data_IF_917555013382
#
_entry.id   IF_917555013382
#
_cell.length_a   1.000
_cell.length_b   1.000
_cell.length_c   1.000
_cell.angle_alpha   90.00
_cell.angle_beta   90.00
_cell.angle_gamma   90.00
#
_symmetry.space_group_name_H-M   'P 1'
#
loop_
_entity.id
_entity.type
_entity.pdbx_description
1 polymer ?
#
# COMPACT_ATOMS: atom_id res chain seq x y z
N UNK A 1 2.08 1.34 9.11
CA UNK A 1 1.21 2.96 9.31
C UNK A 1 -0.39 2.50 8.96
N UNK A 2 -1.01 1.29 8.09
CA UNK A 2 -2.43 1.40 8.22
C UNK A 2 -3.43 1.12 9.49
N UNK A 3 -2.50 0.56 10.59
CA UNK A 3 -3.87 0.36 12.09
C UNK A 3 -3.77 1.75 12.55
N UNK A 4 -2.72 3.21 12.27
CA UNK A 4 -2.86 4.45 12.68
C UNK A 4 -4.40 4.99 12.45
N UNK A 5 -4.73 4.36 10.89
CA UNK A 5 -5.57 5.34 10.18
C UNK A 5 -6.86 4.63 10.84
N UNK A 6 -7.10 3.49 11.04
CA UNK A 6 -7.91 2.58 11.84
C UNK A 6 -8.35 3.23 13.17
N UNK A 7 -6.92 3.27 14.17
CA UNK A 7 -6.70 3.83 15.21
C UNK A 7 -7.31 5.86 15.02
N UNK A 8 -6.96 6.04 13.98
CA UNK A 8 -7.13 7.57 13.71
C UNK A 8 -8.89 7.56 13.47
N UNK A 9 -9.52 6.94 12.56
CA UNK A 9 -10.94 6.79 12.47
C UNK A 9 -11.61 6.53 14.00
N UNK A 10 -10.93 5.87 15.10
CA UNK A 10 -11.59 5.89 16.48
C UNK A 10 -11.33 6.96 17.25
N UNK A 11 -10.03 7.64 16.91
CA UNK A 11 -9.49 8.71 18.09
C UNK A 11 -10.60 10.11 16.84
N UNK A 12 -10.98 9.78 15.99
CA UNK A 12 -11.89 10.82 15.32
C UNK A 12 -13.29 10.54 15.58
N UNK A 13 -13.37 9.51 15.93
CA UNK A 13 -14.62 8.89 16.48
C UNK A 13 -14.83 9.82 18.18
N UNK A 14 -14.27 10.60 18.94
CA UNK A 14 -14.14 10.31 20.10
C UNK A 14 -13.74 12.31 19.91
N UNK A 15 -13.54 12.51 18.89
CA UNK A 15 -13.25 14.18 18.59
C UNK A 15 -13.80 15.16 17.72
N UNK A 16 -14.67 14.28 16.82
CA UNK A 16 -15.85 14.86 15.98
C UNK A 16 -16.91 16.03 15.95
N UNK A 17 -17.01 15.69 17.43
CA UNK A 17 -18.05 16.09 18.00
C UNK A 17 -17.60 17.85 18.41
N UNK A 18 -16.13 17.79 18.06
CA UNK A 18 -15.21 18.89 19.09
C UNK A 18 -14.85 19.64 17.76
N UNK A 19 -14.11 19.37 16.80
CA UNK A 19 -13.39 19.94 15.77
C UNK A 19 -13.68 21.45 15.25
N UNK A 20 -15.61 21.60 15.02
CA UNK A 20 -15.61 22.87 14.27
C UNK A 20 -16.85 23.18 14.96
N UNK A 21 -17.08 22.93 16.04
CA UNK A 21 -18.14 23.66 17.06
C UNK A 21 -17.92 25.27 17.16
N UNK A 22 -18.63 26.33 16.47
CA UNK A 22 -18.51 27.39 16.87
C UNK A 22 -18.82 27.55 18.24
N UNK A 23 -17.77 28.86 18.77
CA UNK A 23 -17.93 28.47 20.29
C UNK A 23 -18.79 29.13 20.74
N UNK A 24 -19.66 28.29 22.21
CA UNK A 24 -20.70 28.36 22.39
C UNK A 24 -20.26 29.18 24.50
N UNK A 25 -18.66 29.13 24.08
CA UNK A 25 -18.57 29.58 25.48
C UNK A 25 -18.97 31.25 25.90
N UNK A 26 -19.12 31.79 25.15
CA UNK A 26 -19.70 33.53 25.07
C UNK A 26 -21.09 33.32 25.63
N UNK A 27 -22.56 32.21 25.48
CA UNK A 27 -23.15 32.59 26.17
C UNK A 27 -23.18 32.01 27.36
N UNK A 28 -22.29 30.94 27.62
CA UNK A 28 -22.39 30.16 28.91
C UNK A 28 -21.65 31.16 29.98
N UNK A 29 -21.28 32.35 29.89
CA UNK A 29 -20.36 33.17 30.72
C UNK A 29 -21.04 34.04 31.68
N UNK A 30 -22.55 33.87 31.28
CA UNK A 30 -23.46 34.32 31.92
C UNK A 30 -24.18 34.34 32.92
N UNK A 31 -23.68 32.51 32.91
CA UNK A 31 -24.11 31.86 34.43
C UNK A 31 -23.00 32.40 35.95
N UNK A 32 -23.29 33.14 36.72
CA UNK A 32 -22.80 33.62 38.17
C UNK A 32 -22.90 32.74 39.17
N UNK A 33 -22.25 31.98 39.58
CA UNK A 33 -22.70 31.21 41.31
C UNK A 33 -22.78 32.31 41.54
N UNK A 34 -23.50 32.51 42.27
CA UNK A 34 -23.95 33.38 44.03
C UNK A 34 -23.30 32.83 45.24
N UNK A 35 -23.09 33.58 45.87
CA UNK A 35 -22.65 33.37 47.48
C UNK A 35 -23.05 34.37 48.26
N UNK A 36 -22.96 33.85 49.63
CA UNK A 36 -23.38 34.75 50.60
C UNK A 36 -24.46 35.54 50.76
N UNK A 37 -24.85 36.71 50.64
CA UNK A 37 -25.30 37.65 51.06
C UNK A 37 -25.91 38.04 49.44
N UNK A 38 -24.91 37.92 48.55
CA UNK A 38 -25.58 37.91 46.95
C UNK A 38 -26.90 37.17 46.62
N UNK A 39 -26.74 36.30 47.20
CA UNK A 39 -27.71 34.72 46.88
C UNK A 39 -29.35 35.17 47.72
N UNK A 40 -28.94 35.92 48.49
CA UNK A 40 -30.52 36.37 49.59
C UNK A 40 -30.94 37.36 48.85
N UNK A 41 -30.06 38.12 48.04
CA UNK A 41 -30.99 39.46 46.97
C UNK A 41 -31.47 38.85 45.59
N UNK A 42 -31.32 37.69 45.29
CA UNK A 42 -31.53 36.99 44.23
C UNK A 42 -32.09 35.76 44.28
N UNK A 43 -32.48 34.95 45.02
CA UNK A 43 -33.25 34.01 45.53
C UNK A 43 -34.45 34.36 46.20
N UNK A 44 -35.49 34.49 45.58
CA UNK A 44 -36.84 34.52 46.15
C UNK A 44 -37.19 33.03 46.78
N UNK A 45 -37.17 32.20 46.42
CA UNK A 45 -37.10 30.67 47.21
C UNK A 45 -35.61 29.97 46.96
N UNK A 46 -35.40 29.12 47.65
CA UNK A 46 -34.30 28.22 47.76
C UNK A 46 -34.69 27.51 48.55
N UNK A 47 -34.88 25.93 48.11
CA UNK A 47 -35.22 24.51 48.66
C UNK A 47 -34.27 23.88 48.68
N UNK A 48 -34.43 22.68 49.03
CA UNK A 48 -34.32 21.38 48.13
C UNK A 48 -34.91 20.95 46.66
N UNK A 49 -36.04 21.02 46.92
CA UNK A 49 -36.81 20.76 45.53
C UNK A 49 -37.16 22.15 45.01
N UNK A 50 -37.25 22.93 45.11
CA UNK A 50 -37.60 24.27 44.35
C UNK A 50 -36.68 25.42 44.52
N UNK A 51 -36.21 26.01 43.52
CA UNK A 51 -35.45 27.35 43.37
C UNK A 51 -36.15 28.08 42.37
N UNK A 52 -36.35 29.54 42.84
CA UNK A 52 -36.85 30.62 41.95
C UNK A 52 -35.92 31.84 42.45
N UNK A 53 -35.35 32.10 40.96
CA UNK A 53 -34.67 33.92 41.24
C UNK A 53 -34.92 34.62 39.99
N UNK A 54 -34.80 35.63 40.70
CA UNK A 54 -35.78 36.91 39.93
C UNK A 54 -34.88 38.20 40.21
N UNK A 55 -34.05 38.13 39.42
CA UNK A 55 -33.67 39.57 39.33
C UNK A 55 -33.14 40.52 38.17
N UNK A 56 -32.80 41.40 37.77
CA UNK A 56 -32.78 42.28 37.02
C UNK A 56 -32.44 41.63 35.72
N UNK A 57 -33.11 41.30 34.65
CA UNK A 57 -33.11 40.98 33.91
C UNK A 57 -32.56 39.11 33.44
N UNK A 58 -33.04 38.80 35.04
CA UNK A 58 -33.01 37.14 34.64
C UNK A 58 -33.99 36.89 35.37
N UNK A 59 -34.73 35.28 34.82
CA UNK A 59 -35.83 35.44 35.72
C UNK A 59 -35.16 33.08 35.59
N UNK A 60 -35.31 32.81 36.16
CA UNK A 60 -35.28 31.16 36.59
C UNK A 60 -36.28 30.10 37.61
N UNK A 61 -36.52 29.36 37.12
CA UNK A 61 -37.34 28.52 37.83
C UNK A 61 -36.08 26.64 37.99
N UNK A 62 -36.33 26.29 38.72
CA UNK A 62 -35.81 24.86 39.16
C UNK A 62 -36.17 24.13 40.03
N UNK A 63 -37.40 22.48 40.02
CA UNK A 63 -37.89 21.64 40.50
C UNK A 63 -36.95 20.07 40.09
N UNK A 64 -37.24 20.36 41.57
CA UNK A 64 -36.68 18.41 41.94
C UNK A 64 -34.87 17.91 41.01
N UNK A 65 -34.53 19.10 40.15
CA UNK A 65 -33.10 18.83 39.10
C UNK A 65 -34.04 18.70 38.20
N UNK A 66 -35.20 18.25 37.93
CA UNK A 66 -35.72 17.36 37.16
C UNK A 66 -35.81 18.51 35.56
N UNK A 67 -36.57 19.65 35.93
CA UNK A 67 -37.35 20.60 35.05
C UNK A 67 -36.34 21.66 35.72
N UNK A 68 -36.19 22.37 34.61
CA UNK A 68 -35.40 23.83 34.84
C UNK A 68 -35.61 24.74 33.77
N UNK A 69 -35.86 26.02 33.79
CA UNK A 69 -35.98 27.22 33.14
C UNK A 69 -35.35 28.33 33.14
N UNK A 70 -34.61 29.01 32.46
CA UNK A 70 -33.79 29.55 32.82
C UNK A 70 -34.46 30.85 31.51
N UNK A 71 -34.16 32.39 32.17
CA UNK A 71 -34.02 33.21 31.14
C UNK A 71 -33.43 34.44 31.26
N UNK A 72 -31.71 33.91 30.93
CA UNK A 72 -30.76 35.60 30.81
C UNK A 72 -31.11 36.66 29.50
N UNK A 73 -30.40 37.33 30.24
CA UNK A 73 -30.18 38.39 29.39
C UNK A 73 -29.88 37.83 27.54
N UNK A 74 -28.81 37.17 27.66
CA UNK A 74 -28.07 36.77 26.54
C UNK A 74 -28.56 35.17 25.87
N UNK A 75 -29.55 34.71 26.61
CA UNK A 75 -30.06 33.03 26.26
C UNK A 75 -31.67 32.92 26.93
N UNK A 76 -32.23 32.10 26.22
CA UNK A 76 -33.16 31.23 27.21
C UNK A 76 -32.78 29.79 26.83
N UNK A 77 -33.08 29.09 28.14
CA UNK A 77 -32.86 27.61 28.32
C UNK A 77 -33.93 26.93 29.34
N UNK A 78 -34.30 25.72 28.70
CA UNK A 78 -35.22 24.73 29.38
C UNK A 78 -34.72 23.65 29.13
N UNK A 79 -34.80 22.64 30.27
CA UNK A 79 -34.36 21.37 30.54
C UNK A 79 -35.53 20.62 31.35
N UNK A 80 -35.69 19.34 30.82
CA UNK A 80 -36.09 18.11 31.32
C UNK A 80 -34.96 17.07 31.38
N UNK A 81 -34.96 17.27 32.83
CA UNK A 81 -33.21 16.14 32.58
C UNK A 81 -33.92 14.70 33.00
N UNK A 82 -33.29 13.65 32.55
CA UNK A 82 -32.08 13.88 31.73
C UNK A 82 -32.91 13.17 29.67
N UNK A 83 -33.87 13.73 29.89
CA UNK A 83 -34.89 13.92 28.10
C UNK A 83 -34.82 15.00 27.41
N UNK A 84 -34.72 16.16 27.91
CA UNK A 84 -34.57 17.17 26.75
C UNK A 84 -33.97 18.44 27.73
N UNK A 85 -33.53 18.75 26.29
CA UNK A 85 -32.97 20.20 26.84
C UNK A 85 -32.57 21.25 25.08
N UNK A 86 -32.79 22.46 25.87
CA UNK A 86 -33.60 23.71 24.80
C UNK A 86 -32.65 24.72 25.23
N UNK A 87 -32.06 25.06 24.73
CA UNK A 87 -31.43 26.95 25.05
C UNK A 87 -31.45 27.39 23.30
N UNK A 88 -31.45 28.64 23.27
CA UNK A 88 -31.56 29.48 22.19
C UNK A 88 -30.78 31.01 22.80
N UNK A 89 -30.21 31.32 21.68
CA UNK A 89 -29.46 32.78 21.90
C UNK A 89 -30.68 33.76 22.06
N UNK A 90 -30.46 34.73 22.24
CA UNK A 90 -30.89 36.27 22.15
C UNK A 90 -30.42 37.31 21.39
N UNK A 91 -29.20 37.01 21.94
CA UNK A 91 -28.02 37.69 20.46
C UNK A 91 -28.38 37.22 19.04
N UNK A 92 -28.20 36.40 18.52
CA UNK A 92 -28.36 35.69 17.17
C UNK A 92 -29.41 34.72 17.67
N UNK A 93 -29.26 33.73 16.03
CA UNK A 93 -30.19 33.02 15.74
C UNK A 93 -29.95 31.41 16.18
N UNK A 94 -28.72 31.54 17.20
CA UNK A 94 -27.82 30.27 17.49
C UNK A 94 -28.87 29.65 18.62
N UNK A 95 -29.42 28.62 17.81
CA UNK A 95 -29.96 27.17 19.10
C UNK A 95 -29.61 25.91 19.07
N UNK A 96 -29.63 24.83 20.26
CA UNK A 96 -29.16 24.31 20.89
C UNK A 96 -30.34 22.94 21.67
N UNK A 97 -30.58 21.98 20.79
CA UNK A 97 -31.63 21.12 21.43
C UNK A 97 -31.00 19.47 21.37
N UNK A 98 -31.66 18.91 22.86
CA UNK A 98 -31.32 17.37 23.31
C UNK A 98 -32.41 16.86 23.62
N UNK A 99 -33.02 15.78 22.65
CA UNK A 99 -33.54 14.70 23.11
C UNK A 99 -33.04 13.72 23.20
N UNK A 100 -32.82 13.00 24.57
CA UNK A 100 -31.83 11.56 24.47
C UNK A 100 -31.22 11.24 23.90
N UNK A 101 -30.64 10.64 23.11
CA UNK A 101 -29.33 10.17 21.99
C UNK A 101 -29.52 11.23 20.65
N UNK A 102 -30.16 12.31 20.53
CA UNK A 102 -30.43 13.18 19.77
C UNK A 102 -30.03 14.79 20.32
N UNK A 103 -29.25 15.13 19.39
CA UNK A 103 -28.75 16.13 19.72
C UNK A 103 -28.33 17.30 18.00
N UNK A 104 -29.02 18.37 18.25
CA UNK A 104 -28.89 19.39 17.32
C UNK A 104 -28.15 20.74 17.64
N UNK A 105 -27.08 21.47 17.28
CA UNK A 105 -26.89 22.88 17.13
C UNK A 105 -26.97 23.38 15.54
N UNK A 106 -27.44 24.44 15.97
CA UNK A 106 -28.19 25.45 14.97
C UNK A 106 -27.58 26.99 15.06
N UNK A 107 -26.67 27.41 13.98
CA UNK A 107 -26.40 28.90 13.94
C UNK A 107 -26.29 29.00 12.83
N UNK A 108 -26.26 30.67 12.28
CA UNK A 108 -26.29 31.41 11.36
C UNK A 108 -26.01 30.69 9.84
N UNK A 109 -24.85 30.10 9.91
CA UNK A 109 -23.96 29.39 9.13
C UNK A 109 -23.59 28.18 9.56
N UNK A 110 -23.90 27.95 10.42
CA UNK A 110 -23.54 26.44 11.21
C UNK A 110 -24.66 25.46 11.32
N UNK A 111 -24.33 24.12 11.21
CA UNK A 111 -25.56 23.15 11.97
C UNK A 111 -24.62 22.10 11.56
N UNK A 112 -25.05 21.25 13.39
CA UNK A 112 -24.15 20.03 13.63
C UNK A 112 -25.60 19.05 14.29
N UNK A 113 -25.78 18.11 13.95
CA UNK A 113 -26.58 17.30 14.12
C UNK A 113 -26.05 15.93 14.64
N UNK A 114 -26.22 15.30 15.56
CA UNK A 114 -26.05 13.80 15.96
C UNK A 114 -27.07 13.27 16.83
N UNK A 115 -27.16 11.44 16.25
CA UNK A 115 -27.73 10.46 17.55
C UNK A 115 -26.79 9.66 17.54
N UNK A 116 -26.54 10.04 18.73
CA UNK A 116 -25.26 9.10 19.53
C UNK A 116 -25.25 7.64 19.75
N UNK A 117 -24.90 6.71 19.59
CA UNK A 117 -23.41 6.99 19.07
C UNK A 117 -23.37 6.68 17.58
N UNK A 118 -23.76 6.44 16.74
CA UNK A 118 -23.95 5.98 15.43
C UNK A 118 -23.85 7.43 14.03
N UNK A 119 -24.65 8.26 14.23
CA UNK A 119 -25.07 8.81 13.00
C UNK A 119 -24.26 10.19 13.59
N UNK A 120 -23.12 11.20 13.07
CA UNK A 120 -22.92 12.48 13.04
C UNK A 120 -23.28 13.34 11.37
N UNK A 121 -23.42 14.65 11.89
CA UNK A 121 -23.58 15.38 10.39
C UNK A 121 -23.43 16.87 11.47
N UNK A 122 -22.17 17.45 10.43
CA UNK A 122 -21.66 18.93 10.65
C UNK A 122 -22.18 19.52 9.52
N UNK A 123 -21.98 20.84 9.49
CA UNK A 123 -22.12 21.72 7.98
C UNK A 123 -21.63 23.45 8.22
N UNK A 124 -20.68 23.35 7.55
CA UNK A 124 -20.25 25.10 8.13
C UNK A 124 -20.17 26.25 6.52
N UNK A 125 -20.78 26.47 6.45
CA UNK A 125 -21.05 27.50 4.98
C UNK A 125 -20.20 28.45 5.05
N UNK A 126 -19.34 29.19 6.25
CA UNK A 126 -18.57 29.93 6.25
C UNK A 126 -16.62 29.56 5.92
N UNK A 127 -17.21 27.84 6.20
CA UNK A 127 -15.33 27.40 6.02
C UNK A 127 -15.47 26.56 4.57
N UNK A 128 -17.08 26.88 4.29
CA UNK A 128 -17.49 25.64 2.83
C UNK A 128 -17.17 24.42 3.01
N UNK A 129 -17.20 23.80 4.29
CA UNK A 129 -17.50 22.26 4.70
C UNK A 129 -18.91 21.78 5.16
N UNK A 130 -18.38 20.49 4.88
CA UNK A 130 -19.96 19.60 5.95
C UNK A 130 -19.08 17.83 5.76
N UNK A 131 -19.24 17.60 7.01
CA UNK A 131 -19.19 15.98 7.31
C UNK A 131 -20.06 15.65 7.58
N UNK A 132 -20.31 14.15 7.25
CA UNK A 132 -21.48 13.11 7.96
C UNK A 132 -20.56 11.74 8.31
N UNK A 133 -20.96 10.97 9.10
CA UNK A 133 -20.84 9.74 9.67
C UNK A 133 -21.82 9.07 9.95
N UNK A 134 -22.03 7.61 9.61
CA UNK A 134 -22.92 6.46 9.91
C UNK A 134 -21.81 5.21 10.65
N UNK A 135 -21.40 5.83 11.64
CA UNK A 135 -20.47 4.41 12.31
C UNK A 135 -21.68 3.21 12.05
N UNK A 136 -20.71 1.82 11.61
CA UNK A 136 -19.07 1.79 11.08
C UNK A 136 -19.12 2.03 9.13
N UNK A 137 -20.08 2.45 8.91
CA UNK A 137 -20.37 2.40 7.41
C UNK A 137 -19.97 2.95 6.46
N UNK A 138 -20.13 4.34 7.19
CA UNK A 138 -18.88 5.32 5.91
C UNK A 138 -18.94 6.65 6.86
N UNK A 139 -18.24 7.31 6.36
CA UNK A 139 -17.44 8.78 6.49
C UNK A 139 -17.21 9.74 5.17
N UNK A 140 -18.06 10.78 5.22
CA UNK A 140 -17.90 11.89 4.41
C UNK A 140 -17.51 13.02 4.53
N UNK A 141 -16.46 13.80 3.98
CA UNK A 141 -16.26 14.99 4.56
C UNK A 141 -15.80 15.99 3.03
N UNK A 142 -16.73 16.98 3.12
CA UNK A 142 -16.47 17.73 1.58
C UNK A 142 -16.12 19.22 2.15
N UNK A 143 -14.83 19.61 1.57
CA UNK A 143 -14.37 20.66 2.19
C UNK A 143 -13.92 21.90 0.85
N UNK A 144 -13.73 22.57 1.16
CA UNK A 144 -13.85 23.93 0.19
C UNK A 144 -12.49 23.54 -1.39
N UNK A 145 -11.65 22.82 -1.26
CA UNK A 145 -10.92 22.01 -2.04
C UNK A 145 -10.53 20.56 -2.28
N UNK A 146 -11.09 19.80 -1.36
CA UNK A 146 -11.10 18.79 -1.01
C UNK A 146 -12.67 18.02 -0.78
N UNK A 147 -12.72 16.33 -1.31
CA UNK A 147 -14.08 15.75 -0.65
C UNK A 147 -13.56 14.43 -0.80
N UNK A 148 -14.07 13.77 0.59
CA UNK A 148 -13.39 12.10 1.04
C UNK A 148 -14.64 11.42 1.33
N UNK A 149 -14.34 10.40 0.41
CA UNK A 149 -15.34 9.36 1.26
C UNK A 149 -14.67 8.12 1.76
N UNK A 150 -15.25 7.45 2.66
CA UNK A 150 -14.84 6.45 3.60
C UNK A 150 -15.57 4.91 3.48
N UNK A 151 -15.19 4.11 3.70
CA UNK A 151 -16.07 2.87 4.00
C UNK A 151 -15.13 1.87 4.58
N UNK A 152 -16.20 0.60 4.90
CA UNK A 152 -14.72 -0.46 5.41
C UNK A 152 -13.69 -0.82 4.21
N UNK A 153 -14.20 -0.88 2.96
CA UNK A 153 -13.75 -1.74 2.10
C UNK A 153 -12.89 -0.54 0.80
N UNK A 154 -13.74 0.96 1.05
CA UNK A 154 -13.17 1.89 -0.32
C UNK A 154 -12.76 2.78 0.47
N UNK A 155 -12.23 3.85 -0.23
CA UNK A 155 -11.36 5.09 -0.20
C UNK A 155 -11.65 5.73 -1.40
N UNK A 156 -12.10 6.94 -1.22
CA UNK A 156 -12.08 8.26 -2.44
C UNK A 156 -11.54 9.38 -2.00
N UNK A 157 -11.03 10.04 -2.51
CA UNK A 157 -10.14 11.40 -1.89
C UNK A 157 -9.64 12.55 -3.31
N UNK A 158 -10.78 13.65 -3.10
CA UNK A 158 -10.49 14.55 -4.39
C UNK A 158 -10.08 15.54 -3.81
N UNK A 159 -9.31 16.04 -4.44
CA UNK A 159 -8.89 17.02 -4.10
C UNK A 159 -8.42 18.12 -5.34
N UNK A 160 -7.91 19.61 -5.45
CA UNK A 160 -7.49 20.10 -6.76
C UNK A 160 -6.59 20.10 -7.45
N UNK A 161 -5.39 18.92 -7.07
CA UNK A 161 -4.29 18.71 -7.20
C UNK A 161 -4.66 17.28 -7.79
N UNK A 162 -4.87 16.23 -6.94
CA UNK A 162 -5.13 14.92 -7.17
C UNK A 162 -6.31 14.09 -6.74
N UNK A 163 -6.72 13.24 -7.48
CA UNK A 163 -7.52 12.14 -7.32
C UNK A 163 -7.38 10.71 -6.88
N UNK A 164 -7.83 10.50 -5.81
CA UNK A 164 -7.11 8.91 -5.61
C UNK A 164 -8.38 7.95 -5.03
N UNK A 165 -8.31 7.05 -5.19
CA UNK A 165 -9.02 5.23 -5.54
C UNK A 165 -9.16 4.14 -4.80
N UNK A 166 -9.20 3.49 -3.77
CA UNK A 166 -8.98 2.79 -3.07
C UNK A 166 -10.04 1.60 -2.42
N UNK A 167 -10.19 0.30 -3.18
CA UNK A 167 -10.81 -0.80 -3.55
C UNK A 167 -9.90 -1.87 -2.38
N UNK A 168 -10.11 -2.18 -1.40
CA UNK A 168 -9.68 -3.42 -0.32
C UNK A 168 -10.12 -4.85 -1.23
N UNK A 169 -9.25 -5.75 -1.50
CA UNK A 169 -7.64 -5.43 -1.65
C UNK A 169 -6.93 -5.14 -2.85
N UNK A 170 -8.38 -4.86 -3.98
CA UNK A 170 -7.89 -5.06 -5.68
C UNK A 170 -7.43 -4.00 -6.43
N UNK A 171 -7.67 -2.73 -5.91
CA UNK A 171 -7.56 -2.09 -6.49
C UNK A 171 -7.01 -0.82 -5.82
N UNK A 172 -5.95 0.37 -6.73
CA UNK A 172 -5.97 1.45 -5.72
C UNK A 172 -5.31 2.56 -7.38
N UNK A 173 -5.79 3.60 -7.40
CA UNK A 173 -5.71 4.37 -8.84
C UNK A 173 -5.18 5.89 -7.68
N UNK A 174 -4.02 6.63 -8.29
CA UNK A 174 -3.88 7.75 -7.67
C UNK A 174 -3.49 9.04 -9.32
N UNK A 175 -4.29 9.88 -9.36
CA UNK A 175 -3.96 10.44 -10.62
C UNK A 175 -3.87 12.14 -10.07
N UNK A 176 -2.30 12.53 -10.82
CA UNK A 176 -2.26 14.24 -10.64
C UNK A 176 -1.79 14.61 -11.87
N UNK A 177 -1.62 16.41 -11.93
CA UNK A 177 -0.90 16.66 -12.87
C UNK A 177 -0.19 15.83 -13.96
N UNK A 178 1.11 15.37 -12.95
CA UNK A 178 1.92 14.95 -13.34
C UNK A 178 2.47 13.96 -13.08
N UNK A 179 1.53 13.18 -12.57
CA UNK A 179 1.70 11.59 -12.14
C UNK A 179 0.30 11.10 -12.23
N UNK A 180 0.52 9.28 -12.54
CA UNK A 180 -0.97 8.52 -12.39
C UNK A 180 0.00 7.16 -12.08
N UNK A 181 -0.50 6.64 -10.51
CA UNK A 181 -0.42 5.66 -10.40
C UNK A 181 -1.60 4.80 -10.25
N UNK A 182 -1.71 3.59 -10.86
CA UNK A 182 -2.44 2.32 -10.81
C UNK A 182 -2.21 0.98 -10.54
N UNK A 183 -3.21 -0.05 -9.68
CA UNK A 183 -2.69 -1.01 -9.47
C UNK A 183 -4.19 -1.79 -9.40
N UNK A 184 -4.21 -2.63 -9.85
CA UNK A 184 -5.09 -3.99 -9.95
C UNK A 184 -4.46 -5.13 -9.70
N UNK A 185 -4.67 -5.28 -8.41
CA UNK A 185 -3.41 -6.47 -7.79
C UNK A 185 -4.30 -8.46 -8.24
N UNK A 186 -3.17 -8.97 -9.04
CA UNK A 186 -1.84 -9.03 -9.01
C UNK A 186 -1.47 -8.74 -10.60
N UNK A 187 -2.81 -8.29 -10.92
CA UNK A 187 -2.47 -8.81 -12.83
C UNK A 187 -1.79 -7.10 -12.99
N UNK A 188 -1.83 -6.36 -12.41
CA UNK A 188 -1.28 -4.77 -13.38
C UNK A 188 -1.09 -3.63 -12.03
N UNK A 189 -0.25 -3.32 -12.52
CA UNK A 189 0.50 -1.83 -12.37
C UNK A 189 0.56 -0.99 -13.03
N UNK A 190 0.97 0.32 -12.53
CA UNK A 190 1.50 1.14 -14.04
C UNK A 190 1.52 2.04 -12.58
N UNK A 191 2.89 3.14 -13.26
CA UNK A 191 3.24 4.30 -13.11
C UNK A 191 3.72 4.74 -13.73
N UNK A 192 3.45 6.44 -13.86
CA UNK A 192 3.76 7.38 -14.86
C UNK A 192 4.08 8.51 -14.11
N UNK A 193 5.16 9.02 -13.99
CA UNK A 193 5.35 10.59 -13.90
C UNK A 193 6.13 11.26 -14.93
N UNK A 194 6.88 12.29 -14.21
CA UNK A 194 7.67 13.40 -15.62
C UNK A 194 8.79 12.35 -16.10
N UNK A 195 9.29 11.40 -15.95
CA UNK A 195 10.64 10.70 -15.86
C UNK A 195 10.34 9.82 -16.95
N UNK A 196 9.20 8.72 -15.98
CA UNK A 196 9.08 7.59 -16.55
C UNK A 196 7.53 7.35 -17.00
N UNK A 197 7.68 5.85 -17.23
CA UNK A 197 6.39 5.26 -17.49
C UNK A 197 7.05 3.89 -17.29
N UNK A 198 6.25 2.89 -16.23
CA UNK A 198 6.44 1.93 -15.66
C UNK A 198 5.62 0.81 -15.56
N UNK A 199 5.13 -0.08 -16.31
CA UNK A 199 4.04 -0.81 -16.39
C UNK A 199 4.47 -2.58 -16.17
N UNK A 200 3.36 -3.28 -15.32
CA UNK A 200 3.14 -4.17 -15.01
C UNK A 200 2.43 -4.76 -15.41
N UNK A 201 2.23 -6.17 -16.48
CA UNK A 201 1.25 -6.65 -16.59
C UNK A 201 1.30 -8.40 -16.47
N UNK A 202 1.08 -8.42 -15.00
CA UNK A 202 1.54 -9.77 -14.60
C UNK A 202 2.69 -10.33 -15.16
N UNK A 203 3.00 -11.41 -15.74
CA UNK A 203 4.20 -12.09 -16.03
C UNK A 203 4.95 -10.96 -17.07
N UNK A 204 4.98 -9.75 -17.56
CA UNK A 204 5.43 -8.66 -18.16
C UNK A 204 5.65 -7.53 -17.17
N UNK A 205 6.90 -7.09 -17.53
CA UNK A 205 7.02 -5.65 -17.24
C UNK A 205 7.96 -4.91 -18.50
N UNK A 206 7.75 -3.59 -17.97
CA UNK A 206 8.16 -2.48 -19.10
C UNK A 206 8.20 -1.37 -18.48
N UNK A 207 9.48 -0.72 -18.69
CA UNK A 207 9.80 0.62 -18.03
C UNK A 207 10.51 1.42 -19.41
N UNK A 208 10.00 2.97 -19.62
CA UNK A 208 10.10 3.65 -20.84
C UNK A 208 10.75 5.14 -19.72
N UNK A 209 11.90 5.56 -20.28
CA UNK A 209 12.36 6.94 -19.99
C UNK A 209 12.24 7.48 -20.91
N UNK A 210 12.11 9.17 -20.84
CA UNK A 210 11.89 10.18 -21.19
C UNK A 210 13.10 10.26 -22.38
N UNK A 211 14.80 10.11 -21.95
CA UNK A 211 15.48 10.22 -22.82
C UNK A 211 15.82 8.79 -23.84
N UNK A 212 13.79 8.25 -24.06
CA UNK A 212 14.05 7.06 -25.11
C UNK A 212 14.71 5.78 -24.84
N UNK A 213 15.40 5.62 -23.67
CA UNK A 213 15.49 4.57 -22.68
C UNK A 213 14.23 3.44 -22.29
N UNK A 214 14.42 2.04 -22.71
CA UNK A 214 13.72 1.25 -22.62
C UNK A 214 13.99 -0.23 -22.13
N UNK A 215 13.47 -0.84 -21.08
CA UNK A 215 13.44 -2.08 -20.56
C UNK A 215 12.17 -2.58 -19.91
N UNK A 216 12.55 -3.66 -20.93
CA UNK A 216 11.22 -4.95 -20.93
C UNK A 216 11.74 -6.24 -20.85
N UNK A 217 10.86 -7.03 -19.68
CA UNK A 217 10.79 -8.33 -19.41
C UNK A 217 10.16 -9.05 -19.10
N UNK A 218 9.96 -10.19 -19.71
CA UNK A 218 8.71 -11.33 -19.56
C UNK A 218 9.06 -12.50 -18.56
N UNK A 219 8.62 -12.86 -17.46
CA UNK A 219 8.93 -13.78 -16.71
C UNK A 219 10.33 -13.30 -16.02
N UNK A 220 11.00 -12.70 -16.48
CA UNK A 220 12.79 -13.36 -16.01
C UNK A 220 13.32 -13.92 -17.24
N UNK A 221 12.68 -14.54 -17.92
CA UNK A 221 13.04 -15.79 -19.24
C UNK A 221 13.35 -14.64 -20.32
N UNK A 222 12.65 -14.07 -20.61
CA UNK A 222 13.03 -12.69 -21.99
C UNK A 222 13.46 -11.46 -21.39
N UNK A 223 14.40 -10.39 -21.40
CA UNK A 223 15.18 -9.62 -21.13
C UNK A 223 16.01 -8.27 -21.57
N UNK A 224 15.11 -7.14 -22.30
CA UNK A 224 15.92 -6.64 -23.35
C UNK A 224 15.82 -5.37 -22.94
N UNK A 225 16.82 -4.61 -23.19
CA UNK A 225 17.20 -3.35 -22.83
C UNK A 225 17.62 -2.29 -24.14
N UNK A 226 17.30 -0.97 -24.40
CA UNK A 226 17.34 -0.43 -25.56
C UNK A 226 17.69 1.10 -25.11
N UNK A 227 18.19 2.00 -26.22
CA UNK A 227 17.91 3.28 -26.35
C UNK A 227 17.29 4.19 -27.26
N UNK A 228 17.16 4.96 -27.64
CA UNK A 228 16.28 5.43 -28.99
C UNK A 228 16.97 4.74 -30.20
N UNK A 229 18.67 4.54 -30.01
CA UNK A 229 19.45 4.37 -31.16
C UNK A 229 18.98 2.54 -31.38
N UNK A 230 18.58 1.61 -30.64
CA UNK A 230 18.12 0.44 -30.77
C UNK A 230 18.39 -0.31 -29.57
N UNK A 231 18.58 -1.85 -30.04
CA UNK A 231 18.25 -2.62 -29.09
C UNK A 231 19.98 -3.06 -28.28
N UNK A 232 19.99 -2.50 -27.11
CA UNK A 232 21.60 -2.86 -26.71
C UNK A 232 21.77 -3.92 -26.05
N UNK A 233 20.89 -4.86 -25.48
CA UNK A 233 20.90 -6.21 -24.40
C UNK A 233 19.71 -6.61 -24.54
N UNK A 234 20.25 -8.18 -24.73
CA UNK A 234 18.82 -9.14 -25.02
C UNK A 234 19.53 -10.33 -24.23
N UNK A 235 18.35 -11.18 -23.73
CA UNK A 235 18.82 -12.33 -22.79
C UNK A 235 17.41 -12.87 -22.85
N UNK A 236 17.64 -14.28 -23.25
CA UNK A 236 16.86 -15.64 -23.56
C UNK A 236 17.15 -16.52 -22.43
N UNK A 237 16.76 -16.38 -20.79
CA UNK A 237 17.69 -17.18 -19.73
C UNK A 237 17.05 -18.82 -19.90
N UNK A 238 17.85 -20.02 -20.27
CA UNK A 238 19.51 -19.71 -19.75
C UNK A 238 20.14 -19.70 -20.92
N UNK A 239 19.89 -19.39 -22.10
CA UNK A 239 19.83 -20.24 -23.44
C UNK A 239 20.63 -19.22 -24.19
N UNK A 240 20.21 -17.53 -24.31
CA UNK A 240 21.19 -16.19 -25.32
C UNK A 240 21.23 -15.15 -24.56
N UNK A 241 22.43 -14.51 -24.36
CA UNK A 241 22.88 -13.11 -23.64
C UNK A 241 23.97 -12.60 -24.62
N UNK A 242 23.38 -11.31 -25.10
CA UNK A 242 23.43 -10.48 -26.14
C UNK A 242 23.92 -8.80 -25.07
N UNK A 243 25.42 -8.48 -25.55
CA UNK A 243 25.05 -6.77 -24.85
C UNK A 243 26.01 -6.29 -26.17
N UNK A 244 25.78 -5.82 -26.94
CA UNK A 244 26.61 -4.75 -27.69
C UNK A 244 27.36 -4.23 -27.37
N UNK A 245 28.65 -4.35 -28.19
CA UNK A 245 30.16 -4.43 -28.13
C UNK A 245 30.40 -4.65 -26.71
N UNK A 246 30.06 -5.87 -26.12
CA UNK A 246 30.75 -6.35 -24.73
C UNK A 246 30.96 -7.74 -25.12
N UNK A 247 29.58 -9.01 -25.18
CA UNK A 247 29.63 -9.61 -25.21
C UNK A 247 28.43 -10.38 -25.70
N UNK A 248 28.40 -12.09 -26.41
CA UNK A 248 27.38 -12.65 -26.82
C UNK A 248 27.45 -14.08 -26.79
N UNK A 249 27.02 -14.47 -25.95
CA UNK A 249 26.57 -16.10 -25.56
C UNK A 249 25.37 -16.51 -25.87
N UNK A 250 25.85 -18.18 -26.60
CA UNK A 250 24.74 -18.84 -26.93
C UNK A 250 25.06 -20.29 -26.57
N UNK A 251 24.24 -20.63 -25.38
CA UNK A 251 24.68 -21.27 -24.25
C UNK A 251 24.25 -22.90 -25.22
N UNK A 252 24.91 -23.63 -25.59
CA UNK A 252 26.52 -23.96 -25.28
C UNK A 252 27.54 -23.99 -26.78
N UNK A 253 26.78 -23.64 -27.85
CA UNK A 253 27.47 -23.52 -28.89
C UNK A 253 28.47 -21.97 -28.85
N UNK A 254 28.03 -20.76 -28.37
CA UNK A 254 28.71 -19.87 -28.97
C UNK A 254 29.24 -18.89 -27.51
N UNK A 255 30.41 -18.21 -28.11
CA UNK A 255 30.62 -17.06 -26.47
C UNK A 255 31.64 -16.47 -27.03
N UNK A 256 31.30 -15.13 -27.59
CA UNK A 256 31.71 -14.21 -28.14
C UNK A 256 31.96 -13.35 -26.77
N UNK A 257 33.41 -12.11 -25.94
CA UNK A 257 33.68 -11.27 -25.86
C UNK A 257 34.66 -10.47 -26.09
N UNK A 258 34.48 -9.39 -25.70
CA UNK A 258 35.29 -7.80 -26.53
C UNK A 258 36.63 -8.24 -27.01
N UNK A 259 37.29 -9.16 -26.11
CA UNK A 259 38.83 -9.84 -26.24
C UNK A 259 39.02 -10.86 -26.53
N UNK A 260 38.03 -11.85 -26.93
CA UNK A 260 38.22 -13.02 -27.23
C UNK A 260 36.77 -13.77 -27.87
N UNK A 261 36.78 -14.94 -28.66
CA UNK A 261 36.14 -15.65 -29.58
C UNK A 261 36.25 -16.45 -28.77
N UNK A 262 35.41 -17.26 -28.36
CA UNK A 262 35.82 -18.86 -27.90
C UNK A 262 33.85 -19.66 -28.17
N UNK A 263 33.71 -20.99 -28.90
CA UNK A 263 33.23 -22.01 -29.11
C UNK A 263 33.34 -22.25 -27.79
N UNK A 264 32.63 -22.35 -26.82
CA UNK A 264 32.50 -23.47 -25.22
C UNK A 264 31.51 -24.16 -25.50
N UNK A 265 32.19 -25.59 -25.29
CA UNK A 265 31.28 -26.92 -25.35
C UNK A 265 31.34 -27.52 -26.21
N UNK A 266 31.63 -27.43 -27.19
CA UNK A 266 31.75 -28.64 -28.22
C UNK A 266 32.93 -28.69 -29.42
N UNK A 267 34.35 -28.49 -28.67
CA UNK A 267 35.65 -28.15 -28.98
C UNK A 267 35.72 -29.58 -29.86
N UNK A 268 35.63 -29.80 -31.31
CA UNK A 268 36.21 -30.97 -31.95
C UNK A 268 37.44 -31.03 -32.50
N UNK A 269 37.91 -32.29 -31.72
CA UNK A 269 38.97 -32.06 -32.33
C UNK A 269 39.71 -33.35 -32.47
N UNK A 270 40.29 -34.01 -33.34
CA UNK A 270 40.59 -35.39 -34.32
C UNK A 270 42.21 -35.23 -34.49
N UNK A 271 42.79 -36.21 -33.70
CA UNK A 271 44.10 -36.39 -34.16
C UNK A 271 44.29 -37.74 -34.52
N UNK A 272 45.32 -38.19 -35.80
CA UNK A 272 45.63 -39.69 -35.87
C UNK A 272 47.03 -39.53 -36.53
N UNK A 273 47.66 -40.62 -36.11
CA UNK A 273 48.69 -40.52 -36.83
C UNK A 273 49.17 -42.30 -36.80
N UNK A 274 50.57 -43.29 -37.17
CA UNK A 274 50.65 -44.67 -37.41
C UNK A 274 50.49 -44.90 -35.65
N UNK A 275 50.93 -43.74 -34.50
CA UNK A 275 51.34 -44.42 -33.24
C UNK A 275 49.66 -44.57 -32.52
N UNK A 276 48.79 -43.44 -32.85
CA UNK A 276 47.67 -43.06 -31.61
C UNK A 276 46.62 -42.05 -32.71
N UNK A 277 45.45 -42.38 -31.95
CA UNK A 277 44.22 -41.48 -32.56
C UNK A 277 43.32 -41.00 -31.35
N UNK A 278 43.09 -39.83 -31.32
CA UNK A 278 42.47 -39.27 -30.61
C UNK A 278 40.91 -38.52 -31.46
N UNK A 279 40.19 -37.89 -30.04
CA UNK A 279 39.16 -37.63 -30.37
C UNK A 279 38.49 -37.18 -29.20
N UNK A 280 38.25 -35.80 -28.97
CA UNK A 280 37.29 -34.77 -28.47
C UNK A 280 36.38 -34.41 -28.67
N UNK A 281 34.87 -34.40 -28.61
CA UNK A 281 33.80 -33.93 -28.96
C UNK A 281 33.40 -33.35 -27.05
N UNK A 282 33.43 -32.21 -26.83
CA UNK A 282 32.49 -31.73 -25.75
C UNK A 282 33.12 -32.46 -24.58
N UNK A 283 31.95 -33.08 -23.84
CA UNK A 283 32.03 -34.21 -22.50
C UNK A 283 32.51 -35.66 -23.16
N UNK A 284 32.23 -35.63 -24.52
CA UNK A 284 33.22 -37.25 -24.75
C UNK A 284 34.63 -36.93 -25.27
N UNK A 285 35.68 -37.98 -24.75
CA UNK A 285 36.63 -38.01 -25.00
C UNK A 285 37.01 -39.39 -25.57
N UNK A 286 37.91 -39.86 -26.41
CA UNK A 286 38.32 -40.91 -27.01
C UNK A 286 40.01 -40.41 -27.88
N UNK A 287 40.68 -41.57 -26.75
CA UNK A 287 41.94 -41.64 -26.94
C UNK A 287 42.57 -43.57 -27.20
N UNK A 288 43.45 -44.06 -28.33
CA UNK A 288 43.90 -45.14 -28.50
C UNK A 288 45.27 -44.89 -29.18
N UNK A 289 45.92 -45.70 -28.53
CA UNK A 289 47.58 -45.70 -28.93
C UNK A 289 47.62 -47.14 -28.80
N UNK A 290 48.48 -47.41 -30.24
CA UNK A 290 48.67 -48.59 -31.09
C UNK A 290 49.79 -49.37 -30.59
N UNK A 291 50.51 -48.81 -30.00
CA UNK A 291 51.97 -49.39 -29.57
C UNK A 291 51.86 -50.17 -28.13
N UNK A 292 51.19 -49.18 -27.81
CA UNK A 292 50.82 -49.73 -26.29
C UNK A 292 49.44 -50.86 -25.82
N UNK A 293 48.64 -50.49 -27.05
CA UNK A 293 46.94 -51.69 -27.37
C UNK A 293 46.64 -50.41 -26.24
N UNK A 294 46.42 -49.32 -25.56
CA UNK A 294 45.85 -48.70 -24.28
C UNK A 294 44.51 -48.17 -25.79
N UNK A 295 43.15 -47.85 -24.91
CA UNK A 295 42.05 -47.43 -25.57
C UNK A 295 41.54 -46.89 -24.30
N UNK A 296 40.98 -45.04 -24.44
CA UNK A 296 40.42 -44.42 -23.71
C UNK A 296 39.71 -43.98 -24.30
N UNK A 297 38.10 -43.82 -22.88
CA UNK A 297 36.96 -43.61 -23.36
C UNK A 297 36.74 -42.92 -22.03
N UNK A 298 36.20 -41.10 -22.33
CA UNK A 298 35.00 -41.14 -21.17
C UNK A 298 34.13 -39.91 -22.00
N UNK A 299 32.89 -39.76 -20.95
CA UNK A 299 31.84 -38.85 -21.42
C UNK A 299 31.51 -38.20 -19.81
N UNK A 300 32.15 -37.03 -19.38
CA UNK A 300 31.75 -36.34 -18.39
C UNK A 300 30.61 -36.07 -18.04
N UNK A 301 29.70 -35.70 -17.01
CA UNK A 301 30.30 -36.49 -15.86
C UNK A 301 30.01 -38.02 -15.60
N UNK A 302 29.41 -38.91 -16.92
CA UNK A 302 28.67 -39.89 -16.66
C UNK A 302 29.46 -40.85 -16.91
N UNK A 303 30.55 -41.62 -17.60
CA UNK A 303 31.06 -42.67 -18.15
C UNK A 303 32.98 -42.36 -17.86
N UNK A 304 33.31 -43.40 -18.13
CA UNK A 304 35.21 -43.60 -17.79
C UNK A 304 35.26 -44.92 -18.14
N UNK A 305 35.83 -45.57 -19.40
CA UNK A 305 36.65 -46.65 -19.43
C UNK A 305 38.06 -46.79 -20.05
N UNK A 306 38.64 -47.84 -19.47
CA UNK A 306 40.04 -47.45 -19.78
C UNK A 306 40.85 -49.27 -19.83
N UNK A 307 41.54 -49.06 -20.90
CA UNK A 307 41.67 -50.96 -21.32
C UNK A 307 43.46 -50.42 -22.29
N UNK A 308 43.75 -51.30 -21.65
CA UNK A 308 45.11 -51.65 -21.95
C UNK A 308 45.79 -53.02 -22.42
N UNK A 309 46.86 -53.63 -22.38
CA UNK A 309 47.09 -54.97 -22.39
C UNK A 309 47.31 -56.01 -21.35
N UNK A 310 47.10 -54.67 -19.88
CA UNK A 310 47.23 -55.55 -18.64
C UNK A 310 45.97 -55.62 -17.60
N UNK A 311 45.14 -54.63 -18.13
CA UNK A 311 44.18 -54.39 -17.15
C UNK A 311 42.92 -53.44 -17.98
N UNK A 312 41.77 -53.81 -17.73
CA UNK A 312 40.41 -52.98 -17.58
C UNK A 312 40.01 -52.36 -16.90
N UNK A 313 39.62 -51.06 -17.06
CA UNK A 313 39.31 -50.54 -15.82
C UNK A 313 37.50 -49.97 -16.96
N UNK A 314 36.50 -49.68 -15.95
CA UNK A 314 34.81 -48.94 -16.18
C UNK A 314 34.48 -48.60 -14.88
N UNK A 315 34.10 -47.21 -15.58
CA UNK A 315 33.13 -46.99 -14.60
C UNK A 315 32.13 -45.65 -15.10
N UNK A 316 30.95 -46.30 -14.63
CA UNK A 316 29.52 -45.56 -14.63
C UNK A 316 29.29 -45.11 -13.82
N UNK A 317 28.29 -43.30 -13.67
CA UNK A 317 28.08 -42.47 -12.75
C UNK A 317 26.69 -43.51 -12.09
N UNK A 318 27.30 -42.92 -10.42
CA UNK A 318 26.46 -43.27 -9.84
C UNK A 318 26.14 -44.47 -9.01
N UNK A 319 27.22 -46.05 -9.98
CA UNK A 319 26.69 -47.47 -9.28
C UNK A 319 27.82 -48.50 -9.99
N UNK A 320 28.16 -48.27 -10.65
CA UNK A 320 29.52 -49.33 -11.13
C UNK A 320 30.50 -49.27 -12.20
N UNK A 321 31.57 -49.53 -10.53
CA UNK A 321 32.68 -49.47 -11.24
C UNK A 321 33.35 -51.10 -11.17
N UNK A 322 34.46 -51.51 -12.39
CA UNK A 322 34.68 -52.43 -12.84
C UNK A 322 36.58 -52.81 -13.18
N UNK A 323 37.00 -53.23 -12.56
CA UNK A 323 38.86 -53.99 -12.95
C UNK A 323 38.73 -54.88 -12.88
N UNK A 324 39.20 -55.65 -13.64
CA UNK A 324 39.35 -56.61 -14.53
C UNK A 324 41.20 -56.94 -14.61
N UNK A 325 42.12 -57.52 -14.46
CA UNK A 325 43.46 -58.34 -14.82
C UNK A 325 43.60 -59.12 -15.22
N UNK A 326 44.82 -59.06 -16.41
CA UNK A 326 45.23 -60.52 -17.26
C UNK A 326 44.92 -61.98 -16.50
N UNK A 327 45.44 -61.50 -14.91
CA UNK A 327 45.46 -62.78 -13.55
C UNK A 327 44.01 -62.76 -13.27
N UNK A 328 43.37 -62.45 -13.57
CA UNK A 328 41.96 -63.17 -13.18
C UNK A 328 41.26 -62.69 -12.04
N UNK A 329 41.70 -61.72 -11.43
CA UNK A 329 40.86 -61.32 -10.22
C UNK A 329 40.02 -60.18 -10.06
N UNK A 330 38.80 -60.34 -10.27
CA UNK A 330 37.59 -58.91 -10.50
C UNK A 330 37.37 -59.00 -9.20
N UNK A 331 36.88 -57.18 -9.06
CA UNK A 331 36.54 -56.79 -7.73
C UNK A 331 35.56 -55.58 -8.24
#
# INVERSE_FOLDING_TARGET
MRVLSILYLFVTFLFAGSLFSENWQDIDKGEKKFYGSERLDKFKQDTVYFQLEDWEGHYSYKLFQILEYKDYPDYTSFQVFPFYSYQASKIDDREKKCFLFYSQKKGKNYESKQFFPLVFYESDQDLSSSSSLVFPFYYKEDLKSSSSLYTPLSYHHNTENFNENFIFPLYYEKRGEHFQRQFLLPFYMREIDETKDWTYLFLYSSRLSRNGDYHRNFLGLLDWYGTASGMNEFNVYPLAYHKEKNYTHIFPFYSHTKNLDTVPLLAYYSYEDEKQKELWLGPYYSSKRKDAKENYRHIFPFSFRYEDENEKESLSFLSYYNYETKNGDYH
#
